data_IF_101344977055
#
_entry.id   IF_101344977055
#
_cell.length_a   1.000
_cell.length_b   1.000
_cell.length_c   1.000
_cell.angle_alpha   90.00
_cell.angle_beta   90.00
_cell.angle_gamma   90.00
#
_symmetry.space_group_name_H-M   'P 1'
#
loop_
_entity.id
_entity.type
_entity.pdbx_description
1 polymer ?
#
# COMPACT_ATOMS: atom_id res chain seq x y z
N UNK A 1 -6.35 1.70 13.57
CA UNK A 1 -7.09 1.23 13.15
C UNK A 1 -8.35 0.53 13.70
N UNK A 2 -8.19 -0.79 14.19
CA UNK A 2 -9.11 -1.35 14.56
C UNK A 2 -10.22 -0.64 15.54
N UNK A 3 -9.79 0.42 16.77
CA UNK A 3 -10.79 1.12 17.30
C UNK A 3 -11.36 1.93 16.15
N UNK A 4 -11.08 2.37 15.54
CA UNK A 4 -11.73 3.21 14.27
C UNK A 4 -13.20 2.30 14.04
N UNK A 5 -12.67 0.95 13.50
CA UNK A 5 -13.76 0.06 12.81
C UNK A 5 -14.69 0.19 14.11
N UNK A 6 -14.34 -0.67 15.21
CA UNK A 6 -15.42 -0.41 16.28
C UNK A 6 -16.01 0.42 16.69
N UNK A 7 -15.99 1.72 16.52
CA UNK A 7 -16.45 2.67 16.97
C UNK A 7 -17.39 2.98 15.64
N UNK A 8 -17.02 2.87 14.12
CA UNK A 8 -18.37 2.91 12.94
C UNK A 8 -19.21 2.09 12.99
N UNK A 9 -18.69 0.42 13.51
CA UNK A 9 -19.42 -0.54 13.44
C UNK A 9 -20.79 0.01 14.73
N UNK A 10 -20.07 0.24 16.05
CA UNK A 10 -21.32 0.92 16.88
C UNK A 10 -22.12 1.85 16.83
N UNK A 11 -22.11 2.82 15.65
CA UNK A 11 -22.39 4.27 15.51
C UNK A 11 -22.55 4.66 14.09
N UNK A 12 -23.90 4.19 13.17
CA UNK A 12 -24.03 4.32 11.57
C UNK A 12 -23.74 5.82 11.50
N UNK A 13 -23.45 7.08 12.33
CA UNK A 13 -23.41 8.38 12.25
C UNK A 13 -21.81 9.08 12.22
N UNK A 14 -21.16 7.82 12.16
CA UNK A 14 -19.61 8.13 12.04
C UNK A 14 -18.84 7.94 11.39
N UNK A 15 -18.46 8.73 10.64
CA UNK A 15 -17.21 9.06 9.15
C UNK A 15 -15.83 8.42 10.12
N UNK A 16 -15.19 8.03 9.60
CA UNK A 16 -13.63 7.66 9.92
C UNK A 16 -12.56 7.31 8.82
N UNK A 17 -11.48 7.68 8.87
CA UNK A 17 -10.29 7.49 8.03
C UNK A 17 -9.50 6.30 8.38
N UNK A 18 -8.97 5.65 7.88
CA UNK A 18 -8.36 4.03 7.90
C UNK A 18 -7.87 3.45 6.60
N UNK A 19 -6.87 2.60 6.69
CA UNK A 19 -6.55 2.00 5.48
C UNK A 19 -7.15 0.91 4.96
N UNK A 20 -7.06 0.54 3.97
CA UNK A 20 -7.87 0.03 3.06
C UNK A 20 -8.61 -1.38 3.40
N UNK A 21 -7.15 -2.00 3.55
CA UNK A 21 -7.44 -3.51 4.46
C UNK A 21 -8.01 -3.55 5.51
N UNK A 22 -8.26 -2.78 6.25
CA UNK A 22 -9.68 -2.73 7.58
C UNK A 22 -10.94 -2.87 6.72
N UNK A 23 -10.89 -1.80 6.08
CA UNK A 23 -12.64 -1.75 5.74
C UNK A 23 -12.97 -3.38 4.52
N UNK A 24 -11.59 -3.69 3.74
CA UNK A 24 -11.70 -5.06 3.12
C UNK A 24 -12.15 -6.07 4.46
N UNK A 25 -11.38 -6.28 5.39
CA UNK A 25 -11.60 -7.39 6.51
C UNK A 25 -13.12 -6.87 7.46
N UNK A 26 -13.59 -6.20 7.05
CA UNK A 26 -14.68 -5.62 7.81
C UNK A 26 -15.43 -4.95 7.18
N UNK A 27 -16.17 -5.61 5.70
CA UNK A 27 -17.30 -5.34 5.01
C UNK A 27 -18.69 -5.69 5.25
N UNK A 28 -19.08 -6.42 5.92
CA UNK A 28 -20.04 -7.14 7.28
C UNK A 28 -20.32 -6.16 7.71
N UNK A 29 -19.74 -5.45 8.47
CA UNK A 29 -19.74 -4.16 9.71
C UNK A 29 -19.66 -2.80 9.02
N UNK A 30 -19.10 -2.29 8.10
CA UNK A 30 -18.57 -0.78 7.53
C UNK A 30 -18.50 -0.97 6.23
N UNK A 31 -19.22 0.02 5.54
CA UNK A 31 -19.04 0.41 3.88
C UNK A 31 -18.01 1.74 3.67
N UNK A 32 -17.51 1.22 2.27
CA UNK A 32 -16.65 2.83 2.05
C UNK A 32 -17.58 3.52 1.53
N UNK A 33 -17.03 4.33 1.88
CA UNK A 33 -17.64 5.85 1.04
C UNK A 33 -17.23 6.57 -0.43
N UNK A 34 -18.16 6.63 -0.95
CA UNK A 34 -18.19 7.20 -2.61
C UNK A 34 -17.69 8.13 -2.45
N UNK A 35 -16.28 8.89 -3.06
CA UNK A 35 -15.89 10.28 -3.14
C UNK A 35 -15.97 11.00 -4.92
N UNK A 36 -16.39 12.28 -4.89
CA UNK A 36 -16.83 12.62 -6.48
C UNK A 36 -16.81 11.55 -7.61
N UNK A 37 -17.71 10.52 -6.90
CA UNK A 37 -18.87 9.72 -7.79
C UNK A 37 -17.82 8.19 -8.26
N UNK A 38 -16.43 8.23 -7.12
CA UNK A 38 -15.25 6.66 -7.49
C UNK A 38 -16.05 5.92 -6.32
N UNK A 39 -16.10 4.94 -6.41
CA UNK A 39 -16.47 3.75 -5.45
C UNK A 39 -15.20 3.28 -5.13
N UNK A 40 -14.89 2.88 -3.56
CA UNK A 40 -13.73 2.44 -3.22
C UNK A 40 -13.73 1.01 -3.65
N UNK A 41 -12.53 0.84 -4.56
CA UNK A 41 -12.05 -0.85 -4.97
C UNK A 41 -10.58 -0.92 -5.37
N UNK A 42 -10.20 -2.34 -5.11
CA UNK A 42 -8.68 -2.42 -5.44
C UNK A 42 -8.14 -1.94 -6.55
N UNK A 43 -9.01 -1.72 -8.15
CA UNK A 43 -8.87 -1.01 -9.12
C UNK A 43 -8.96 0.10 -9.19
N UNK A 44 -9.88 0.85 -8.56
CA UNK A 44 -9.80 2.44 -8.41
C UNK A 44 -8.68 3.06 -7.45
N UNK A 45 -8.05 1.92 -6.22
CA UNK A 45 -7.01 2.18 -5.79
C UNK A 45 -5.89 2.59 -6.59
N UNK A 46 -5.52 1.34 -7.00
CA UNK A 46 -4.53 0.77 -8.07
C UNK A 46 -4.38 1.70 -8.89
N UNK A 47 -5.23 2.06 -9.31
CA UNK A 47 -5.32 3.12 -11.01
C UNK A 47 -5.49 4.60 -10.24
N UNK A 48 -5.48 5.12 -9.02
CA UNK A 48 -5.65 6.24 -8.31
C UNK A 48 -6.35 6.93 -8.84
N UNK A 49 -7.68 6.12 -9.16
CA UNK A 49 -8.54 6.46 -9.44
C UNK A 49 -9.90 7.36 -8.39
N UNK A 50 -9.43 6.71 -7.47
CA UNK A 50 -10.27 7.22 -6.29
C UNK A 50 -9.29 8.09 -5.42
N UNK A 51 -10.00 9.03 -5.18
CA UNK A 51 -9.44 10.39 -5.31
C UNK A 51 -8.23 10.40 -4.01
N UNK A 52 -8.38 9.96 -2.74
CA UNK A 52 -7.52 9.70 -1.80
C UNK A 52 -6.40 8.06 -1.90
N UNK A 53 -6.66 7.95 -2.87
CA UNK A 53 -5.34 6.76 -2.88
C UNK A 53 -4.59 7.39 -3.20
N UNK A 54 -3.03 6.60 -2.47
CA UNK A 54 -1.82 7.68 -2.49
C UNK A 54 -0.05 6.02 -2.21
N UNK A 55 0.39 6.13 -2.63
CA UNK A 55 1.63 5.18 -2.40
C UNK A 55 1.98 5.01 -0.99
N UNK A 56 2.73 4.29 -0.70
CA UNK A 56 3.51 3.95 0.44
C UNK A 56 4.54 3.91 0.26
N UNK A 57 5.70 4.77 0.74
CA UNK A 57 7.23 4.54 0.30
C UNK A 57 7.90 3.99 1.32
N UNK A 58 8.78 3.12 0.96
CA UNK A 58 9.72 2.33 1.81
C UNK A 58 11.32 3.07 1.10
N UNK A 59 11.91 3.85 2.13
CA UNK A 59 12.90 4.96 2.10
C UNK A 59 14.41 4.24 2.86
N UNK A 60 15.29 4.41 1.60
CA UNK A 60 16.37 3.20 2.59
C UNK A 60 17.20 4.72 2.07
N UNK A 61 18.27 4.67 3.35
CA UNK A 61 19.44 5.78 3.02
C UNK A 61 20.83 5.18 2.02
N UNK A 62 21.04 5.39 0.97
CA UNK A 62 21.61 4.64 0.17
C UNK A 62 23.14 4.99 0.53
N UNK A 63 23.99 5.81 1.20
CA UNK A 63 25.05 5.82 2.27
C UNK A 63 25.22 4.48 2.84
N UNK A 64 24.10 3.80 3.98
CA UNK A 64 24.05 2.56 4.40
C UNK A 64 24.15 1.55 3.36
N UNK A 65 23.78 1.38 1.93
CA UNK A 65 23.41 0.27 1.32
C UNK A 65 25.22 -0.81 1.08
N UNK A 66 25.34 -1.79 1.89
CA UNK A 66 26.60 -2.45 1.31
C UNK A 66 27.79 -1.85 2.72
N UNK A 67 27.20 -1.04 3.72
CA UNK A 67 27.65 -0.87 4.83
C UNK A 67 26.92 -1.37 5.90
N UNK A 68 25.61 -1.50 5.88
CA UNK A 68 24.51 -2.37 6.77
C UNK A 68 24.59 -3.66 6.34
N UNK A 69 25.07 -4.82 6.76
CA UNK A 69 24.94 -6.31 6.19
C UNK A 69 23.44 -6.57 6.08
N UNK A 70 23.21 -7.37 4.83
CA UNK A 70 21.86 -7.70 4.63
C UNK A 70 20.31 -6.65 4.36
N UNK A 71 21.06 -5.33 4.29
CA UNK A 71 20.04 -3.83 3.72
C UNK A 71 19.85 -3.95 2.35
N UNK A 72 20.82 -4.29 1.24
CA UNK A 72 20.55 -4.45 -0.13
C UNK A 72 19.97 -5.69 0.00
N UNK A 73 19.84 -7.00 0.10
CA UNK A 73 19.04 -8.37 0.51
C UNK A 73 17.80 -8.02 1.06
N UNK A 74 17.19 -7.01 2.20
CA UNK A 74 16.28 -6.52 2.30
C UNK A 74 15.04 -5.70 1.36
N UNK A 75 16.07 -4.66 0.66
CA UNK A 75 15.59 -4.14 -0.09
C UNK A 75 15.06 -4.72 -1.77
N UNK A 76 15.88 -5.61 -1.94
CA UNK A 76 15.66 -6.41 -2.66
C UNK A 76 14.49 -7.14 -2.76
N UNK A 77 13.96 -8.17 -1.85
CA UNK A 77 13.08 -8.90 -1.31
C UNK A 77 11.79 -7.85 -1.16
N UNK A 78 11.83 -6.83 -0.35
CA UNK A 78 10.39 -5.63 -0.19
C UNK A 78 10.19 -5.85 -1.96
N UNK A 79 11.29 -5.70 -2.85
CA UNK A 79 9.95 -5.35 -4.34
C UNK A 79 10.35 -6.50 -4.59
N UNK A 80 10.46 -7.87 -4.32
CA UNK A 80 10.19 -9.49 -5.44
C UNK A 80 8.86 -9.56 -5.59
N UNK A 81 8.49 -10.58 -6.23
CA UNK A 81 7.47 -10.75 -6.85
C UNK A 81 6.60 -11.79 -5.51
N UNK A 82 7.25 -12.32 -4.50
CA UNK A 82 6.92 -12.96 -3.34
C UNK A 82 6.74 -11.55 -2.14
N UNK A 83 7.07 -10.53 -2.09
CA UNK A 83 6.84 -9.57 -1.23
C UNK A 83 5.13 -9.05 -2.13
N UNK A 84 5.49 -8.03 -2.77
CA UNK A 84 4.66 -6.55 -3.43
C UNK A 84 4.24 -7.38 -4.64
N UNK A 85 4.06 -8.57 -5.34
CA UNK A 85 3.50 -8.85 -6.32
C UNK A 85 1.71 -9.30 -6.28
N UNK A 86 1.52 -9.91 -7.49
CA UNK A 86 0.04 -9.62 -7.65
C UNK A 86 -0.58 -10.84 -6.42
N UNK A 87 0.40 -11.76 -6.21
CA UNK A 87 -0.05 -12.80 -5.48
C UNK A 87 0.75 -12.57 -3.68
N UNK A 88 1.69 -11.64 -3.76
CA UNK A 88 2.81 -11.35 -3.08
C UNK A 88 2.15 -11.49 -1.30
N UNK A 89 2.96 -11.96 0.11
CA UNK A 89 2.59 -12.33 1.12
C UNK A 89 2.28 -10.87 1.23
N UNK A 90 2.55 -9.73 1.18
CA UNK A 90 2.38 -8.34 1.65
C UNK A 90 0.62 -7.71 1.37
N UNK A 91 -0.26 -8.53 -0.01
CA UNK A 91 -1.22 -8.45 0.19
C UNK A 91 -2.12 -9.01 1.03
N UNK A 92 -1.62 -10.36 1.73
CA UNK A 92 -1.95 -10.53 3.29
C UNK A 92 -1.88 -9.55 4.25
N UNK A 93 -1.70 -8.94 3.99
CA UNK A 93 -1.19 -7.74 5.33
C UNK A 93 -1.99 -6.25 4.63
N UNK A 94 -2.60 -6.77 3.59
CA UNK A 94 -3.57 -5.51 3.18
C UNK A 94 -2.56 -4.33 2.36
N UNK A 95 -1.35 -4.75 1.45
CA UNK A 95 -1.44 -3.95 0.52
C UNK A 95 -1.42 -3.81 -0.74
N UNK A 96 -2.29 -2.93 -1.29
CA UNK A 96 -2.58 -3.07 -2.85
C UNK A 96 -1.28 -3.20 -3.60
N UNK A 97 -1.83 -3.90 -4.71
CA UNK A 97 -0.25 -4.19 -5.50
C UNK A 97 -0.51 -3.09 -6.65
N UNK A 98 0.95 -2.37 -6.93
CA UNK A 98 1.32 -1.51 -8.08
C UNK A 98 0.89 -2.15 -9.52
N UNK A 99 0.68 -1.23 -9.73
CA UNK A 99 0.67 -1.59 -11.91
C UNK A 99 1.88 -2.05 -12.21
N UNK A 100 1.97 -2.91 -13.18
CA UNK A 100 2.88 -3.84 -13.50
C UNK A 100 4.25 -3.06 -13.69
N UNK A 101 3.75 -1.84 -14.74
CA UNK A 101 4.98 -0.67 -15.21
C UNK A 101 5.57 0.02 -13.79
N UNK A 102 4.58 0.25 -13.37
CA UNK A 102 5.20 1.15 -12.00
C UNK A 102 6.45 0.21 -11.18
N UNK A 103 5.82 -0.92 -10.97
CA UNK A 103 6.55 -2.07 -10.35
C UNK A 103 7.78 -1.79 -10.98
N UNK A 104 7.89 -2.37 -11.85
CA UNK A 104 9.25 -2.31 -12.67
C UNK A 104 9.87 -1.75 -12.80
N UNK A 105 9.60 0.20 -12.88
CA UNK A 105 10.19 1.01 -12.48
C UNK A 105 11.08 1.22 -11.21
N UNK A 106 10.13 1.25 -10.21
CA UNK A 106 10.73 0.74 -8.73
C UNK A 106 11.83 -0.36 -8.64
N UNK A 107 11.44 -1.66 -8.98
CA UNK A 107 12.83 -2.90 -9.19
C UNK A 107 13.81 -1.90 -9.53
N UNK A 108 13.81 -1.38 -10.80
CA UNK A 108 14.93 -0.57 -11.69
C UNK A 108 15.33 0.60 -10.68
N UNK A 109 14.98 1.54 -9.53
CA UNK A 109 15.60 2.19 -8.97
C UNK A 109 15.72 1.54 -7.77
N UNK A 110 15.88 0.55 -6.72
CA UNK A 110 16.14 -0.18 -6.17
C UNK A 110 17.42 -0.77 -6.66
N UNK A 111 17.60 -1.75 -7.92
CA UNK A 111 18.56 -2.23 -8.55
C UNK A 111 19.63 -1.06 -8.51
N UNK A 112 19.21 0.24 -9.08
CA UNK A 112 20.53 1.13 -8.98
C UNK A 112 20.84 2.16 -8.25
N UNK A 113 20.13 1.74 -7.15
CA UNK A 113 20.46 2.71 -5.93
C UNK A 113 20.08 4.28 -6.82
N UNK A 114 19.15 4.24 -7.52
CA UNK A 114 18.67 5.83 -7.87
C UNK A 114 17.73 6.79 -6.83
N UNK A 115 17.98 7.88 -6.72
CA UNK A 115 17.42 8.40 -5.30
C UNK A 115 15.86 8.65 -5.46
N UNK A 116 15.23 9.01 -4.95
CA UNK A 116 13.77 9.87 -5.04
C UNK A 116 14.24 11.05 -5.19
N UNK A 117 13.85 11.64 -6.43
CA UNK A 117 13.20 12.87 -6.77
C UNK A 117 12.15 13.59 -6.15
N UNK A 118 12.26 14.12 -4.61
CA UNK A 118 10.62 15.45 -4.61
C UNK A 118 10.46 16.43 -5.02
#
# INVERSE_FOLDING_TARGET
DTLIVKRLAADPQYFGIFGFSFLDQNRDQIQGSTINGVEISLDNIKSYKYPISRPLFFYAKKAHVGVIPGMREYMNEFVSDSAVGEYGYLMDRGLVPLETSTLSKVRSNVKNLNPISM
#
